data_IF_439439178529
#
_entry.id   IF_439439178529
#
_cell.length_a   1.000
_cell.length_b   1.000
_cell.length_c   1.000
_cell.angle_alpha   90.00
_cell.angle_beta   90.00
_cell.angle_gamma   90.00
#
_symmetry.space_group_name_H-M   'P 1'
#
loop_
_entity.id
_entity.type
_entity.pdbx_description
1 polymer ?
#
# COMPACT_ATOMS: atom_id res chain seq x y z
N UNK A 1 -15.13 9.64 10.94
CA UNK A 1 -14.65 8.80 10.58
C UNK A 1 -13.54 8.79 10.46
N UNK A 2 -13.14 10.64 9.61
CA UNK A 2 -11.51 10.88 9.37
C UNK A 2 -10.43 10.69 10.77
N UNK A 3 -10.65 11.31 12.12
CA UNK A 3 -10.13 11.19 12.78
C UNK A 3 -9.60 10.06 13.34
N UNK A 4 -10.29 9.11 13.34
CA UNK A 4 -10.05 7.52 13.55
C UNK A 4 -8.32 7.23 12.48
N UNK A 5 -8.37 7.87 11.36
CA UNK A 5 -7.60 7.37 10.26
C UNK A 5 -6.30 8.04 10.50
N UNK A 6 -6.00 9.61 10.45
CA UNK A 6 -5.09 10.61 11.09
C UNK A 6 -4.65 9.75 12.71
N UNK A 7 -5.29 9.59 13.22
CA UNK A 7 -5.13 8.75 15.00
C UNK A 7 -3.97 7.81 14.86
N UNK A 8 -4.35 6.37 13.64
CA UNK A 8 -3.85 5.29 13.24
C UNK A 8 -2.13 6.04 12.47
N UNK A 9 -2.34 6.83 11.92
CA UNK A 9 -1.22 7.06 11.19
C UNK A 9 0.12 7.85 11.95
N UNK A 10 -0.75 8.94 12.67
CA UNK A 10 0.16 9.09 13.95
C UNK A 10 0.77 8.69 14.90
N UNK A 11 -0.07 6.80 15.17
CA UNK A 11 0.27 6.32 16.03
C UNK A 11 1.29 4.91 15.15
N UNK A 12 1.10 4.54 14.14
CA UNK A 12 2.08 3.82 13.06
C UNK A 12 3.57 5.09 13.34
N UNK A 13 3.32 6.32 13.19
CA UNK A 13 4.75 7.26 13.00
C UNK A 13 5.08 7.20 14.82
N UNK A 14 4.81 6.69 15.57
CA UNK A 14 4.88 7.38 16.64
C UNK A 14 5.43 6.06 16.92
N UNK A 15 5.07 4.74 17.10
CA UNK A 15 5.39 3.16 16.94
C UNK A 15 6.77 2.99 15.95
N UNK A 16 6.57 3.75 15.15
CA UNK A 16 7.89 3.49 14.23
C UNK A 16 9.27 4.05 15.29
N UNK A 17 9.47 5.57 15.45
CA UNK A 17 10.13 5.64 15.93
C UNK A 17 10.56 5.62 17.32
N UNK A 18 9.60 4.74 17.95
CA UNK A 18 9.69 4.08 19.20
C UNK A 18 10.28 2.81 19.06
N UNK A 19 10.33 2.10 18.04
CA UNK A 19 11.11 0.98 17.35
C UNK A 19 12.69 1.35 17.64
N UNK A 20 12.67 2.33 16.71
CA UNK A 20 14.30 2.83 16.19
C UNK A 20 14.59 3.20 17.35
N UNK A 21 14.01 3.77 18.30
CA UNK A 21 14.65 4.22 19.93
C UNK A 21 15.52 2.95 21.06
N UNK A 22 14.69 2.54 20.47
CA UNK A 22 14.67 1.24 21.38
C UNK A 22 16.27 0.18 21.19
N UNK A 23 16.77 0.44 22.02
CA UNK A 23 18.36 0.00 22.08
C UNK A 23 18.32 -1.00 23.03
N UNK A 24 18.45 -2.75 22.62
CA UNK A 24 17.79 -3.69 23.58
C UNK A 24 17.44 -4.69 23.00
N UNK A 25 18.62 -6.01 22.72
CA UNK A 25 17.95 -7.41 22.26
C UNK A 25 16.71 -7.68 23.20
N UNK A 26 16.58 -7.50 24.19
CA UNK A 26 15.45 -8.69 25.10
C UNK A 26 14.26 -7.35 25.02
N UNK A 27 14.14 -6.13 24.50
CA UNK A 27 13.24 -5.35 24.53
C UNK A 27 12.37 -5.76 23.24
N UNK A 28 13.27 -5.56 22.13
CA UNK A 28 12.94 -5.70 20.77
C UNK A 28 12.10 -7.01 20.92
N UNK A 29 12.86 -8.13 21.59
CA UNK A 29 11.86 -9.75 21.43
C UNK A 29 10.66 -9.26 21.94
N UNK A 30 10.40 -8.14 23.11
CA UNK A 30 9.20 -8.25 23.80
C UNK A 30 8.46 -7.29 22.85
N UNK A 31 8.76 -6.67 22.03
CA UNK A 31 7.89 -5.91 21.20
C UNK A 31 7.52 -6.80 19.72
N UNK A 32 8.05 -7.65 19.51
CA UNK A 32 8.09 -8.76 18.09
C UNK A 32 6.49 -9.08 18.84
N UNK A 33 6.72 -10.06 19.98
CA UNK A 33 5.90 -10.70 20.53
C UNK A 33 4.96 -10.16 21.24
N UNK A 34 4.40 -8.59 21.42
CA UNK A 34 3.41 -8.37 21.42
C UNK A 34 2.79 -7.77 19.89
N UNK A 35 3.33 -7.33 19.13
CA UNK A 35 3.15 -7.34 17.65
C UNK A 35 2.16 -8.64 17.06
N UNK A 36 3.00 -9.61 17.37
CA UNK A 36 2.38 -11.12 16.77
C UNK A 36 1.27 -10.99 17.87
N UNK A 37 0.81 -10.89 19.19
CA UNK A 37 0.15 -11.11 19.53
C UNK A 37 -1.24 -10.56 19.09
N UNK A 38 -1.08 -9.01 18.85
CA UNK A 38 -2.34 -7.98 18.41
C UNK A 38 -2.58 -8.83 16.82
N UNK A 39 -1.45 -9.19 16.14
CA UNK A 39 -1.68 -9.80 15.07
C UNK A 39 -2.84 -11.07 14.92
N UNK A 40 -2.30 -11.88 16.02
CA UNK A 40 -3.06 -13.27 16.04
C UNK A 40 -4.78 -12.65 16.88
N UNK A 41 -4.72 -11.76 17.53
CA UNK A 41 -6.27 -11.23 18.26
C UNK A 41 -6.90 -10.18 17.19
N UNK A 42 -5.88 -9.98 16.16
CA UNK A 42 -6.94 -9.41 14.54
C UNK A 42 -7.67 -10.17 13.81
N UNK A 43 -7.44 -11.43 14.17
CA UNK A 43 -8.21 -13.08 13.36
C UNK A 43 -8.16 -12.94 11.63
N UNK A 44 -8.52 -14.03 11.54
CA UNK A 44 -8.55 -14.48 10.01
C UNK A 44 -8.26 -13.68 8.69
N UNK A 45 -9.06 -13.22 9.22
CA UNK A 45 -9.62 -11.64 7.62
C UNK A 45 -7.66 -11.27 7.62
N UNK A 46 -6.80 -10.96 8.76
CA UNK A 46 -5.16 -10.25 8.02
C UNK A 46 -4.60 -11.60 7.46
N UNK A 47 -4.82 -12.76 8.29
CA UNK A 47 -4.19 -14.44 7.82
C UNK A 47 -3.69 -14.81 6.62
N UNK A 48 -5.06 -14.27 5.69
CA UNK A 48 -5.15 -14.26 4.13
C UNK A 48 -3.77 -13.86 3.13
N UNK A 49 -3.75 -12.22 3.87
CA UNK A 49 -2.91 -11.37 3.36
C UNK A 49 -1.42 -11.43 3.80
N UNK A 50 -1.17 -11.96 5.29
CA UNK A 50 0.22 -12.20 5.97
C UNK A 50 0.89 -13.61 5.41
N UNK A 51 -0.13 -14.22 4.61
CA UNK A 51 0.74 -15.48 4.38
C UNK A 51 1.46 -14.93 3.06
N UNK A 52 1.40 -14.45 2.27
CA UNK A 52 2.21 -13.94 1.15
C UNK A 52 3.26 -13.34 1.26
N UNK A 53 3.43 -12.41 2.87
CA UNK A 53 4.49 -11.55 3.24
C UNK A 53 5.33 -12.17 4.34
N UNK A 54 5.04 -13.67 4.95
CA UNK A 54 5.89 -14.44 5.41
C UNK A 54 7.11 -14.80 5.26
N UNK A 55 7.10 -15.01 3.75
CA UNK A 55 8.50 -15.31 2.97
C UNK A 55 9.55 -14.64 3.02
N UNK A 56 9.44 -12.80 2.47
CA UNK A 56 10.22 -11.94 2.75
C UNK A 56 10.65 -11.75 4.14
N UNK A 57 9.47 -11.76 5.32
CA UNK A 57 9.64 -11.79 7.05
C UNK A 57 11.22 -12.59 7.15
N UNK A 58 10.59 -13.92 6.66
CA UNK A 58 11.49 -14.89 7.27
C UNK A 58 13.16 -15.00 6.41
N UNK A 59 13.02 -14.27 5.32
CA UNK A 59 14.36 -14.35 4.25
C UNK A 59 15.28 -13.17 4.89
N UNK A 60 14.20 -12.03 5.53
CA UNK A 60 15.24 -10.88 6.04
C UNK A 60 15.48 -11.02 7.64
N UNK A 61 14.55 -12.29 8.35
CA UNK A 61 14.83 -12.56 9.90
C UNK A 61 16.65 -13.82 9.64
N UNK A 62 16.35 -15.05 8.92
CA UNK A 62 17.42 -15.59 8.07
C UNK A 62 18.48 -15.17 7.62
N UNK A 63 18.44 -14.21 6.79
CA UNK A 63 19.60 -13.36 6.22
C UNK A 63 20.54 -12.81 7.26
N UNK A 64 19.90 -11.90 8.53
CA UNK A 64 20.09 -11.59 9.62
C UNK A 64 21.05 -12.34 10.60
N UNK A 65 20.81 -13.43 10.46
CA UNK A 65 21.16 -14.70 11.59
C UNK A 65 22.56 -15.15 11.14
N UNK A 66 22.19 -15.59 9.63
CA UNK A 66 23.36 -15.90 8.88
C UNK A 66 24.58 -14.92 8.68
N UNK A 67 24.53 -13.60 8.50
CA UNK A 67 25.70 -12.65 8.17
C UNK A 67 25.78 -12.26 9.54
N UNK A 68 25.19 -12.02 10.43
CA UNK A 68 25.14 -10.68 11.88
C UNK A 68 25.28 -11.97 13.26
N UNK A 69 26.23 -12.91 13.20
CA UNK A 69 26.02 -13.53 14.65
C UNK A 69 26.07 -12.57 15.85
N UNK A 70 26.35 -11.40 16.08
CA UNK A 70 26.95 -10.22 17.05
C UNK A 70 24.93 -10.25 17.61
N UNK A 71 25.38 -9.95 18.87
CA UNK A 71 24.02 -8.98 19.52
C UNK A 71 23.16 -7.80 19.46
N UNK A 72 24.51 -7.02 18.14
CA UNK A 72 23.98 -6.40 17.47
C UNK A 72 23.51 -6.19 16.21
N UNK A 73 23.97 -7.39 15.49
CA UNK A 73 22.98 -7.92 14.76
C UNK A 73 21.37 -8.63 14.72
N UNK A 74 21.46 -9.40 16.05
CA UNK A 74 20.03 -9.86 16.04
C UNK A 74 19.13 -8.29 16.48
N UNK A 75 19.69 -7.61 17.26
CA UNK A 75 18.84 -6.04 17.60
C UNK A 75 18.62 -5.31 16.06
N UNK A 76 19.38 -5.53 15.10
CA UNK A 76 18.84 -4.53 13.93
C UNK A 76 18.05 -5.51 13.21
N UNK A 77 18.17 -6.87 13.26
CA UNK A 77 17.25 -7.80 12.42
C UNK A 77 15.73 -7.76 13.21
N UNK A 78 15.37 -7.99 14.94
CA UNK A 78 14.34 -7.35 15.22
C UNK A 78 13.96 -6.14 14.71
N UNK A 79 14.54 -5.18 14.78
CA UNK A 79 14.28 -3.80 14.18
C UNK A 79 13.37 -3.85 13.03
N UNK A 80 14.13 -4.26 12.07
CA UNK A 80 14.06 -4.10 10.82
C UNK A 80 12.50 -5.17 10.41
N UNK A 81 12.31 -6.37 11.22
CA UNK A 81 11.51 -7.50 11.56
C UNK A 81 10.23 -6.53 12.01
N UNK A 82 10.09 -5.99 13.24
CA UNK A 82 9.14 -4.96 13.64
C UNK A 82 8.65 -3.93 12.91
N UNK A 83 9.69 -3.45 12.03
CA UNK A 83 8.68 -2.15 11.64
C UNK A 83 8.19 -3.17 10.36
N UNK A 84 8.52 -3.71 9.34
CA UNK A 84 8.01 -4.25 8.37
C UNK A 84 6.70 -4.60 9.19
N UNK A 85 6.62 -5.61 10.21
CA UNK A 85 5.25 -5.97 10.72
C UNK A 85 4.19 -4.68 11.20
N UNK A 86 4.72 -3.58 11.79
CA UNK A 86 3.53 -2.71 11.77
C UNK A 86 3.42 -1.99 10.90
N UNK A 87 4.23 -2.09 9.58
CA UNK A 87 3.94 -1.44 8.37
C UNK A 87 2.45 -1.92 7.80
N UNK A 88 2.31 -3.94 8.21
CA UNK A 88 1.41 -4.82 7.55
C UNK A 88 0.45 -4.47 8.39
N UNK A 89 0.54 -4.39 9.57
CA UNK A 89 -0.91 -4.08 10.43
C UNK A 89 -1.40 -2.61 10.17
N UNK A 90 -1.13 -1.81 9.70
CA UNK A 90 -1.64 -0.62 8.78
C UNK A 90 -2.32 -0.78 7.81
N UNK A 91 -1.40 -1.53 7.09
CA UNK A 91 -1.74 -1.91 5.52
C UNK A 91 -3.08 -2.81 5.47
N UNK A 92 -3.03 -3.59 6.49
CA UNK A 92 -3.79 -4.44 6.65
C UNK A 92 -5.28 -4.04 7.17
N UNK A 93 -5.60 -3.15 8.38
CA UNK A 93 -6.42 -2.66 8.95
C UNK A 93 -7.20 -0.87 7.98
N UNK A 94 -6.23 -0.70 6.97
CA UNK A 94 -6.94 0.62 6.53
C UNK A 94 -6.94 0.38 4.96
N UNK A 95 -7.87 0.44 4.49
CA UNK A 95 -8.55 0.46 2.80
C UNK A 95 -7.44 1.75 2.15
N UNK A 96 -7.57 1.82 0.66
CA UNK A 96 -7.07 2.37 -0.10
C UNK A 96 -8.04 3.65 -0.19
N UNK A 97 -8.74 3.83 0.11
CA UNK A 97 -9.68 4.63 -0.05
C UNK A 97 -10.12 5.69 1.03
N UNK A 98 -9.37 5.16 2.62
CA UNK A 98 -9.12 5.86 3.66
C UNK A 98 -7.73 6.75 3.51
N UNK A 99 -7.00 6.11 3.16
CA UNK A 99 -5.53 6.56 2.93
C UNK A 99 -5.80 8.16 2.26
N UNK A 100 -6.40 8.39 1.24
CA UNK A 100 -6.80 9.24 0.22
C UNK A 100 -7.44 10.15 0.53
N UNK A 101 -8.40 10.08 2.37
CA UNK A 101 -8.65 11.09 3.03
C UNK A 101 -7.26 12.09 4.28
N UNK A 102 -6.35 11.31 4.43
CA UNK A 102 -5.44 11.58 5.18
C UNK A 102 -4.97 13.04 4.56
N UNK A 103 -4.80 12.74 3.08
CA UNK A 103 -4.34 13.43 2.17
C UNK A 103 -4.94 15.09 2.22
N UNK A 104 -6.07 15.14 2.87
CA UNK A 104 -6.71 16.63 2.73
C UNK A 104 -6.30 17.70 2.93
N UNK A 105 -4.76 17.50 3.53
CA UNK A 105 -3.67 18.75 3.90
C UNK A 105 -2.74 19.16 2.72
N UNK A 106 -3.20 18.77 1.67
CA UNK A 106 -2.30 18.93 0.16
C UNK A 106 -3.11 20.26 -0.27
N UNK A 107 -2.28 20.85 -1.14
CA UNK A 107 -2.90 22.11 -1.89
C UNK A 107 -3.88 21.72 -2.63
N UNK A 108 -5.11 22.34 -2.42
CA UNK A 108 -6.33 22.07 -3.91
C UNK A 108 -6.09 21.28 -4.64
N UNK A 109 -4.97 22.16 -5.67
CA UNK A 109 -4.74 21.25 -7.25
C UNK A 109 -4.42 19.52 -6.96
N UNK A 110 -3.48 20.01 -5.77
CA UNK A 110 -2.61 18.21 -5.56
C UNK A 110 -3.86 17.26 -5.03
N UNK A 111 -4.52 18.01 -4.23
CA UNK A 111 -5.55 17.18 -3.50
C UNK A 111 -6.83 16.74 -4.33
N UNK A 112 -7.02 17.43 -5.28
CA UNK A 112 -8.00 17.12 -6.55
C UNK A 112 -7.21 15.96 -7.61
N UNK A 113 -6.24 16.15 -7.83
CA UNK A 113 -5.43 15.42 -8.96
C UNK A 113 -5.52 13.87 -7.89
N UNK A 114 -4.87 13.79 -7.01
CA UNK A 114 -5.12 12.61 -6.04
C UNK A 114 -6.07 12.00 -6.20
N UNK A 115 -7.59 12.56 -5.72
CA UNK A 115 -9.09 11.86 -5.62
C UNK A 115 -9.01 11.49 -7.22
N UNK A 116 -8.86 12.36 -8.46
CA UNK A 116 -8.55 11.58 -9.87
C UNK A 116 -8.31 10.73 -10.33
N UNK A 117 -6.68 10.39 -9.74
CA UNK A 117 -5.79 9.16 -9.56
C UNK A 117 -6.43 8.26 -9.15
N UNK A 118 -6.82 7.90 -7.53
CA UNK A 118 -7.06 6.82 -6.99
C UNK A 118 -8.35 6.40 -7.45
N UNK A 119 -9.55 7.13 -7.69
CA UNK A 119 -10.71 6.69 -8.48
C UNK A 119 -10.41 6.01 -9.82
N UNK A 120 -9.38 6.51 -10.49
CA UNK A 120 -9.14 5.85 -11.91
C UNK A 120 -8.29 4.70 -12.08
N UNK A 121 -7.80 4.58 -10.91
CA UNK A 121 -6.93 3.09 -10.42
C UNK A 121 -7.74 1.68 -10.86
N UNK A 122 -8.91 1.32 -9.82
CA UNK A 122 -9.88 0.36 -10.19
C UNK A 122 -10.84 0.59 -11.31
N UNK A 123 -11.00 1.62 -12.36
CA UNK A 123 -11.53 1.31 -13.65
C UNK A 123 -10.64 1.17 -14.68
N UNK A 124 -9.39 1.56 -14.31
CA UNK A 124 -8.27 0.79 -15.53
C UNK A 124 -7.68 -0.38 -15.34
N UNK A 125 -7.79 -0.87 -14.49
CA UNK A 125 -7.49 -2.23 -13.60
C UNK A 125 -8.73 -2.86 -14.68
N UNK A 126 -10.31 -2.29 -14.34
CA UNK A 126 -11.33 -3.34 -14.85
C UNK A 126 -11.28 -3.21 -16.28
N UNK A 127 -10.67 -2.01 -17.24
CA UNK A 127 -10.59 -2.00 -18.49
C UNK A 127 -9.49 -2.63 -18.98
N UNK A 128 -8.19 -2.68 -18.31
CA UNK A 128 -7.04 -3.84 -18.67
C UNK A 128 -8.12 -5.22 -18.68
N UNK A 129 -8.51 -5.71 -18.23
CA UNK A 129 -9.15 -7.07 -18.24
C UNK A 129 -10.21 -7.37 -19.33
N UNK A 130 -10.42 -6.38 -19.73
CA UNK A 130 -11.49 -6.50 -20.88
C UNK A 130 -10.58 -6.54 -21.91
N UNK A 131 -10.27 -5.77 -21.95
CA UNK A 131 -8.94 -5.41 -23.04
C UNK A 131 -8.07 -7.06 -23.28
N UNK A 132 -7.65 -7.50 -22.00
CA UNK A 132 -6.71 -8.71 -21.85
C UNK A 132 -7.83 -9.91 -22.55
N UNK A 133 -9.23 -10.21 -22.24
CA UNK A 133 -9.86 -10.89 -22.74
C UNK A 133 -10.38 -10.73 -24.14
N UNK A 134 -10.22 -9.88 -24.51
CA UNK A 134 -10.80 -9.38 -25.81
C UNK A 134 -9.62 -9.74 -27.22
N UNK A 135 -8.26 -9.80 -26.70
CA UNK A 135 -6.93 -10.20 -26.89
C UNK A 135 -6.94 -11.33 -26.47
N UNK A 136 -7.62 -12.30 -25.81
CA UNK A 136 -7.21 -14.10 -26.16
C UNK A 136 -8.56 -14.34 -26.84
N UNK A 137 -9.86 -13.79 -26.95
CA UNK A 137 -10.46 -14.45 -28.13
C UNK A 137 -10.28 -14.33 -29.44
N UNK A 138 -9.15 -13.24 -29.45
CA UNK A 138 -8.64 -13.07 -31.10
C UNK A 138 -7.53 -13.61 -31.28
N UNK A 139 -7.01 -14.61 -30.42
CA UNK A 139 -6.28 -16.41 -30.64
C UNK A 139 -5.03 -15.49 -30.49
N UNK A 140 -4.29 -14.32 -29.74
CA UNK A 140 -3.59 -13.77 -29.07
C UNK A 140 -2.94 -14.27 -28.15
N UNK A 141 -1.68 -15.37 -27.86
CA UNK A 141 -1.32 -15.76 -26.83
C UNK A 141 -0.63 -14.55 -26.28
N UNK A 142 -0.75 -14.01 -25.04
CA UNK A 142 -0.30 -13.01 -24.00
C UNK A 142 1.49 -12.40 -23.86
N UNK A 143 2.33 -13.44 -24.76
CA UNK A 143 3.77 -13.06 -24.07
C UNK A 143 4.05 -11.45 -24.15
N UNK A 144 3.56 -10.82 -24.76
CA UNK A 144 3.69 -9.53 -25.48
C UNK A 144 2.63 -8.42 -24.77
N UNK A 145 3.14 -7.32 -23.87
CA UNK A 145 1.94 -6.84 -23.51
C UNK A 145 1.91 -5.41 -24.20
N UNK A 146 2.27 -5.62 -25.38
CA UNK A 146 1.87 -4.30 -26.26
C UNK A 146 0.60 -4.32 -26.80
N UNK A 147 -0.40 -5.30 -27.10
CA UNK A 147 -1.46 -5.60 -27.32
C UNK A 147 -2.38 -5.36 -26.30
N UNK A 148 -2.17 -5.15 -25.08
CA UNK A 148 -2.74 -4.65 -23.80
C UNK A 148 -2.44 -3.07 -24.23
N UNK A 149 -1.33 -2.70 -23.56
CA UNK A 149 -0.85 -1.29 -23.24
C UNK A 149 -1.05 -0.18 -24.06
N UNK A 150 -1.37 -0.73 -25.09
CA UNK A 150 -1.33 0.39 -26.48
C UNK A 150 -2.83 1.00 -26.44
N UNK A 151 -3.93 -0.15 -26.45
CA UNK A 151 -5.23 0.13 -26.62
C UNK A 151 -5.89 1.01 -24.82
N UNK A 152 -5.15 0.33 -24.30
CA UNK A 152 -5.34 0.96 -22.29
C UNK A 152 -4.67 2.43 -22.70
N UNK A 153 -3.73 2.92 -23.12
CA UNK A 153 -3.01 4.02 -23.33
C UNK A 153 -4.01 4.76 -24.11
N UNK A 154 -4.59 4.55 -24.67
CA UNK A 154 -5.57 5.43 -25.84
C UNK A 154 -6.37 5.58 -25.23
N UNK A 155 -7.70 4.79 -24.25
CA UNK A 155 -8.75 4.65 -23.80
C UNK A 155 -8.35 5.61 -22.34
N UNK A 156 -7.13 6.03 -21.99
CA UNK A 156 -6.74 6.41 -20.66
C UNK A 156 -6.46 8.25 -21.06
N UNK A 157 -6.04 8.26 -21.99
CA UNK A 157 -5.52 9.54 -22.87
C UNK A 157 -7.14 10.17 -22.88
N UNK A 158 -8.01 9.29 -24.06
CA UNK A 158 -9.21 10.31 -24.32
C UNK A 158 -10.13 10.58 -23.01
N UNK A 159 -10.28 9.69 -22.27
CA UNK A 159 -10.95 9.80 -20.79
C UNK A 159 -10.46 10.90 -20.36
N UNK A 160 -9.20 11.09 -19.83
CA UNK A 160 -8.57 12.43 -19.41
C UNK A 160 -8.87 13.59 -19.58
N UNK A 161 -8.92 13.95 -21.31
CA UNK A 161 -9.60 14.81 -22.00
C UNK A 161 -11.50 14.96 -21.60
N UNK A 162 -11.66 14.13 -21.32
CA UNK A 162 -13.04 14.24 -21.45
C UNK A 162 -13.07 14.89 -19.95
N UNK A 163 -12.73 14.28 -19.19
CA UNK A 163 -12.23 14.87 -17.67
C UNK A 163 -12.11 16.23 -17.40
N UNK A 164 -11.14 16.41 -17.90
CA UNK A 164 -10.84 17.83 -18.21
C UNK A 164 -11.73 19.08 -18.92
N UNK A 165 -12.45 18.77 -19.76
CA UNK A 165 -13.50 19.43 -20.37
C UNK A 165 -14.77 19.26 -19.34
N UNK A 166 -15.09 18.27 -18.65
CA UNK A 166 -15.95 18.44 -18.10
C UNK A 166 -16.20 19.30 -16.53
N UNK A 167 -14.76 19.18 -15.76
CA UNK A 167 -14.18 20.09 -14.89
C UNK A 167 -13.98 21.67 -15.74
N UNK A 168 -14.02 21.82 -16.73
CA UNK A 168 -13.69 22.96 -17.08
C UNK A 168 -15.18 23.94 -17.04
N UNK A 169 -15.92 22.55 -17.93
CA UNK A 169 -17.48 23.67 -18.33
C UNK A 169 -17.86 23.58 -16.33
N UNK A 170 -17.84 22.77 -16.01
CA UNK A 170 -18.39 23.05 -14.55
C UNK A 170 -17.57 23.95 -13.91
N UNK A 171 -16.59 24.41 -13.94
CA UNK A 171 -16.12 25.65 -13.29
C UNK A 171 -16.37 26.55 -13.83
N UNK A 172 -16.61 27.07 -15.06
CA UNK A 172 -17.54 27.67 -15.94
C UNK A 172 -18.77 28.06 -15.33
N UNK A 173 -19.34 27.07 -14.80
CA UNK A 173 -21.06 27.09 -14.74
C UNK A 173 -21.12 27.68 -13.47
N UNK A 174 -20.34 27.83 -12.16
CA UNK A 174 -20.28 27.97 -11.12
C UNK A 174 -19.63 29.14 -10.70
N UNK A 175 -18.92 30.32 -11.63
CA UNK A 175 -18.89 31.63 -12.25
C UNK A 175 -19.66 32.30 -12.51
#
# INVERSE_FOLDING_TARGET
AGMKQYLKLIALIFSSALILRLEGPSLQAAVFGLLVLVLLALGQKIWSRLKFLIPPLILIAGLQVLFNRSLAGLTAGFKITNMSLIVLLYTGTTSPGEISRVFRFLPVGLALTLTIALNLIPIILQEAQKIRLVQISRGKRLPNPLPIIVPLLHRTLQRSQQLAIILETRKKAKT
#
